data_IF_352470749787
#
_entry.id   IF_352470749787
#
_cell.length_a   1.000
_cell.length_b   1.000
_cell.length_c   1.000
_cell.angle_alpha   90.00
_cell.angle_beta   90.00
_cell.angle_gamma   90.00
#
_symmetry.space_group_name_H-M   'P 1'
#
loop_
_entity.id
_entity.type
_entity.pdbx_description
1 polymer ?
#
# COMPACT_ATOMS: atom_id res chain seq x y z
N UNK A 1 -16.06 12.67 -37.56
CA UNK A 1 -15.18 11.47 -37.74
C UNK A 1 -15.86 10.16 -37.13
N UNK A 2 -16.02 9.06 -37.76
CA UNK A 2 -16.72 7.98 -37.10
C UNK A 2 -15.68 7.36 -35.74
N UNK A 3 -16.57 6.83 -35.04
CA UNK A 3 -15.94 6.63 -34.19
C UNK A 3 -15.11 5.11 -34.11
N UNK A 4 -14.17 4.93 -33.98
CA UNK A 4 -13.59 3.43 -33.97
C UNK A 4 -14.39 2.56 -33.45
N UNK A 5 -15.41 1.40 -34.08
CA UNK A 5 -15.85 0.42 -33.46
C UNK A 5 -14.89 -0.20 -32.62
N UNK A 6 -14.55 -0.40 -31.50
CA UNK A 6 -13.41 -1.15 -30.67
C UNK A 6 -13.86 -2.49 -30.80
N UNK A 7 -13.38 -3.30 -31.84
CA UNK A 7 -13.05 -4.84 -32.13
C UNK A 7 -13.47 -5.75 -31.00
N UNK A 8 -14.26 -6.10 -30.93
CA UNK A 8 -14.22 -7.11 -29.65
C UNK A 8 -13.30 -8.03 -29.42
N UNK A 9 -12.73 -7.92 -28.46
CA UNK A 9 -11.65 -9.21 -28.17
C UNK A 9 -12.52 -10.55 -27.88
N UNK A 10 -11.78 -11.45 -28.49
CA UNK A 10 -12.34 -13.05 -28.44
C UNK A 10 -11.28 -13.45 -26.95
N UNK A 11 -12.09 -14.16 -26.20
CA UNK A 11 -11.69 -14.98 -25.61
C UNK A 11 -10.82 -16.47 -25.22
N UNK A 12 -10.01 -17.40 -24.75
CA UNK A 12 -9.87 -18.41 -24.71
C UNK A 12 -10.45 -19.28 -25.47
N UNK A 13 -11.40 -19.49 -24.78
CA UNK A 13 -12.97 -20.64 -24.59
C UNK A 13 -13.47 -20.18 -26.25
N UNK A 14 -13.81 -18.76 -26.77
CA UNK A 14 -14.29 -18.63 -28.05
C UNK A 14 -13.44 -19.32 -29.08
N UNK A 15 -11.77 -18.90 -28.65
CA UNK A 15 -10.90 -19.78 -29.71
C UNK A 15 -10.74 -20.99 -29.83
N UNK A 16 -11.21 -21.68 -28.67
CA UNK A 16 -10.62 -22.76 -28.71
C UNK A 16 -11.78 -23.87 -29.31
N UNK A 17 -12.80 -23.15 -28.90
CA UNK A 17 -14.15 -23.84 -30.30
C UNK A 17 -14.02 -23.55 -31.32
N UNK A 18 -13.73 -22.60 -31.80
CA UNK A 18 -12.89 -22.53 -33.64
C UNK A 18 -12.34 -23.56 -33.72
N UNK A 19 -11.17 -23.99 -32.95
CA UNK A 19 -10.07 -24.66 -33.47
C UNK A 19 -10.44 -26.48 -33.30
N UNK A 20 -11.46 -26.29 -31.88
CA UNK A 20 -11.84 -27.36 -31.82
C UNK A 20 -12.90 -28.24 -33.00
N UNK A 21 -13.33 -27.39 -33.57
CA UNK A 21 -14.11 -27.71 -34.80
C UNK A 21 -13.53 -27.42 -36.48
N UNK A 22 -12.27 -26.83 -35.93
CA UNK A 22 -11.30 -26.99 -37.31
C UNK A 22 -11.05 -28.78 -37.39
N UNK A 23 -10.60 -28.81 -35.58
CA UNK A 23 -9.91 -30.45 -35.62
C UNK A 23 -10.50 -31.64 -36.22
N UNK A 24 -11.59 -31.26 -35.82
CA UNK A 24 -13.08 -32.69 -35.88
C UNK A 24 -13.42 -32.57 -37.29
N UNK A 25 -13.04 -31.40 -38.48
CA UNK A 25 -13.19 -31.12 -39.75
C UNK A 25 -14.81 -30.83 -39.64
N UNK A 26 -15.13 -29.95 -38.98
CA UNK A 26 -16.38 -29.39 -38.58
C UNK A 26 -16.74 -28.31 -39.78
N UNK A 27 -17.36 -27.50 -39.33
CA UNK A 27 -17.63 -26.12 -39.81
C UNK A 27 -17.15 -24.69 -39.08
N UNK A 28 -15.86 -24.76 -38.79
CA UNK A 28 -15.25 -24.15 -37.68
C UNK A 28 -15.48 -22.20 -38.18
N UNK A 29 -16.10 -22.07 -39.85
CA UNK A 29 -16.20 -20.98 -39.91
C UNK A 29 -17.99 -20.21 -39.84
N UNK A 30 -18.53 -20.89 -39.65
CA UNK A 30 -19.77 -21.08 -38.84
C UNK A 30 -19.53 -20.51 -37.52
N UNK A 31 -18.76 -21.49 -36.70
CA UNK A 31 -18.62 -21.14 -35.96
C UNK A 31 -17.55 -19.71 -35.04
N UNK A 32 -16.85 -19.80 -36.35
CA UNK A 32 -16.29 -18.20 -35.84
C UNK A 32 -17.28 -16.98 -36.04
N UNK A 33 -18.03 -17.43 -37.12
CA UNK A 33 -19.23 -16.02 -37.32
C UNK A 33 -20.21 -15.74 -35.96
N UNK A 34 -20.52 -17.39 -35.55
CA UNK A 34 -21.64 -17.05 -34.71
C UNK A 34 -20.87 -16.28 -33.15
N UNK A 35 -19.71 -16.92 -33.05
CA UNK A 35 -18.52 -15.92 -31.92
C UNK A 35 -18.13 -14.41 -32.19
N UNK A 36 -18.76 -13.91 -33.55
CA UNK A 36 -18.04 -12.54 -34.01
C UNK A 36 -16.68 -12.12 -34.36
N UNK A 37 -16.20 -13.46 -34.54
CA UNK A 37 -14.54 -13.47 -35.51
C UNK A 37 -14.89 -12.64 -36.64
N UNK A 38 -14.08 -11.62 -36.85
CA UNK A 38 -13.71 -11.39 -38.50
C UNK A 38 -13.47 -12.31 -39.19
N UNK A 39 -13.16 -12.68 -40.27
CA UNK A 39 -12.87 -13.76 -41.29
C UNK A 39 -11.31 -14.39 -40.96
N UNK A 40 -10.90 -12.58 -41.50
CA UNK A 40 -9.00 -13.20 -40.97
C UNK A 40 -8.42 -13.49 -39.68
N UNK A 41 -9.02 -13.00 -38.66
CA UNK A 41 -8.64 -13.50 -37.68
C UNK A 41 -9.09 -14.95 -37.30
N UNK A 42 -10.63 -15.71 -37.90
CA UNK A 42 -10.22 -17.00 -37.73
C UNK A 42 -9.64 -17.41 -38.71
N UNK A 43 -9.43 -17.34 -39.95
CA UNK A 43 -8.37 -18.26 -40.30
C UNK A 43 -7.19 -17.79 -40.03
N UNK A 44 -6.95 -16.75 -39.44
CA UNK A 44 -5.41 -16.66 -38.79
C UNK A 44 -5.20 -17.66 -37.43
N UNK A 45 -6.36 -17.39 -36.57
CA UNK A 45 -6.44 -18.64 -35.56
C UNK A 45 -6.11 -20.12 -35.91
N UNK A 46 -7.28 -20.24 -36.99
CA UNK A 46 -6.66 -21.90 -37.54
C UNK A 46 -5.76 -22.07 -37.99
N UNK A 47 -5.09 -20.99 -38.68
CA UNK A 47 -3.17 -21.43 -39.46
C UNK A 47 -2.54 -21.63 -38.49
N UNK A 48 -3.06 -20.76 -37.20
CA UNK A 48 -1.50 -20.98 -36.28
C UNK A 48 -1.68 -21.66 -34.85
N UNK A 49 -3.03 -22.16 -34.60
CA UNK A 49 -3.85 -22.73 -33.72
C UNK A 49 -3.80 -22.19 -32.30
N UNK A 50 -3.37 -21.35 -32.09
CA UNK A 50 -3.23 -20.37 -30.76
C UNK A 50 -4.34 -19.95 -30.07
N UNK A 51 -4.62 -20.86 -28.86
CA UNK A 51 -5.34 -20.01 -28.09
C UNK A 51 -5.22 -18.86 -27.12
N UNK A 52 -4.10 -19.18 -26.28
CA UNK A 52 -3.33 -17.69 -25.50
C UNK A 52 -3.09 -16.85 -25.96
N UNK A 53 -3.66 -15.43 -24.93
CA UNK A 53 -2.89 -14.28 -25.92
C UNK A 53 -1.50 -14.31 -25.69
N UNK A 54 -0.28 -13.39 -26.43
CA UNK A 54 1.15 -13.55 -26.24
C UNK A 54 1.07 -12.14 -25.65
N UNK A 55 1.89 -11.87 -25.05
CA UNK A 55 2.36 -10.79 -24.76
C UNK A 55 2.67 -9.39 -25.64
N UNK A 56 2.47 -8.04 -26.57
CA UNK A 56 2.97 -7.47 -26.61
C UNK A 56 4.07 -7.14 -27.10
N UNK A 57 4.47 -7.31 -28.23
CA UNK A 57 6.26 -6.75 -28.70
C UNK A 57 6.88 -7.93 -28.65
N UNK A 58 8.14 -7.95 -29.42
CA UNK A 58 9.35 -8.74 -29.37
C UNK A 58 10.38 -7.94 -28.03
N UNK A 59 11.25 -9.19 -27.82
CA UNK A 59 12.02 -8.86 -26.67
C UNK A 59 12.92 -7.73 -26.90
N UNK A 60 13.07 -6.83 -26.63
CA UNK A 60 13.67 -5.32 -26.77
C UNK A 60 14.91 -5.29 -25.33
N UNK A 61 16.14 -5.49 -26.58
CA UNK A 61 17.55 -5.06 -25.60
C UNK A 61 17.61 -4.02 -24.79
N UNK A 62 17.65 -4.94 -23.57
CA UNK A 62 17.54 -4.25 -22.19
C UNK A 62 19.17 -3.43 -21.49
N UNK A 63 20.12 -2.27 -21.82
CA UNK A 63 21.06 -2.37 -21.58
C UNK A 63 21.39 -2.09 -20.43
N UNK A 64 20.12 -2.46 -19.25
CA UNK A 64 20.66 -2.24 -18.12
C UNK A 64 20.80 -3.42 -17.46
N UNK A 65 21.65 -4.49 -17.82
CA UNK A 65 22.02 -5.94 -16.99
C UNK A 65 21.97 -5.65 -15.67
N UNK A 66 21.75 -7.01 -14.69
CA UNK A 66 21.69 -7.49 -13.56
C UNK A 66 22.89 -6.73 -12.81
N UNK A 67 24.10 -6.93 -13.65
CA UNK A 67 25.62 -6.24 -12.52
C UNK A 67 25.32 -4.91 -12.59
N UNK A 68 25.15 -4.08 -13.72
CA UNK A 68 25.09 -2.64 -13.32
C UNK A 68 23.99 -2.01 -12.33
N UNK A 69 22.63 -3.00 -11.94
CA UNK A 69 21.95 -2.91 -11.31
C UNK A 69 22.63 -2.81 -9.86
N UNK A 70 23.44 -4.15 -9.95
CA UNK A 70 23.67 -4.37 -8.07
C UNK A 70 25.22 -3.21 -8.18
N UNK A 71 25.55 -2.65 -8.98
CA UNK A 71 26.75 -1.16 -8.91
C UNK A 71 25.92 -0.47 -8.70
N UNK A 72 24.30 -0.10 -8.94
CA UNK A 72 24.06 1.06 -8.79
C UNK A 72 23.55 0.91 -7.25
N UNK A 73 23.36 -0.01 -6.66
CA UNK A 73 22.55 -0.51 -5.51
C UNK A 73 24.05 -0.12 -4.70
N UNK A 74 25.00 -0.86 -4.69
CA UNK A 74 26.21 -0.52 -3.90
C UNK A 74 26.91 0.97 -3.77
N UNK A 75 26.85 1.52 -4.77
CA UNK A 75 26.97 3.05 -4.76
C UNK A 75 25.96 4.10 -4.15
N UNK A 76 25.03 3.63 -4.12
CA UNK A 76 23.81 4.38 -3.25
C UNK A 76 24.05 3.89 -1.89
N UNK A 77 24.45 2.84 -1.90
CA UNK A 77 24.38 2.30 -0.29
C UNK A 77 25.11 3.23 0.49
N UNK A 78 26.89 3.31 -0.50
CA UNK A 78 27.79 3.95 0.44
C UNK A 78 28.17 5.42 0.27
N UNK A 79 27.07 5.79 -0.78
CA UNK A 79 26.75 7.48 -1.01
C UNK A 79 25.74 7.93 -1.53
N UNK A 80 25.02 7.81 -0.23
CA UNK A 80 23.29 8.65 -0.87
C UNK A 80 23.34 10.18 -2.08
N UNK A 81 24.64 10.52 -1.81
CA UNK A 81 24.79 12.02 -2.07
C UNK A 81 25.16 12.09 -3.46
N UNK A 82 25.12 10.86 -4.06
CA UNK A 82 25.33 11.27 -5.73
C UNK A 82 24.42 11.36 -6.39
N UNK A 83 24.53 12.81 -7.58
CA UNK A 83 24.01 12.88 -8.33
C UNK A 83 23.16 11.96 -9.27
N UNK A 84 22.45 11.48 -10.09
CA UNK A 84 22.17 10.87 -11.28
C UNK A 84 22.76 11.09 -12.73
N UNK A 85 23.70 12.45 -12.62
CA UNK A 85 24.80 12.46 -13.34
C UNK A 85 26.02 11.79 -13.22
N UNK A 86 26.47 11.91 -11.62
CA UNK A 86 27.78 10.90 -11.18
C UNK A 86 27.63 9.53 -11.66
N UNK A 87 26.37 9.20 -10.91
CA UNK A 87 26.06 7.69 -11.26
C UNK A 87 25.88 6.96 -12.50
N UNK A 88 25.42 8.16 -13.89
CA UNK A 88 25.92 8.10 -15.61
C UNK A 88 27.19 8.27 -15.67
N UNK A 89 27.84 8.94 -14.89
CA UNK A 89 29.87 8.48 -15.84
C UNK A 89 30.15 7.30 -15.09
N UNK A 90 29.76 6.51 -13.46
CA UNK A 90 30.37 5.63 -13.34
C UNK A 90 29.53 3.84 -14.24
N UNK A 91 28.38 4.24 -14.53
CA UNK A 91 27.95 3.17 -15.59
C UNK A 91 28.76 3.35 -16.77
N UNK A 92 29.09 4.64 -17.48
CA UNK A 92 30.03 4.60 -18.54
C UNK A 92 31.56 4.39 -18.44
N UNK A 93 32.25 4.52 -17.28
CA UNK A 93 33.55 3.87 -16.94
C UNK A 93 33.65 2.43 -16.94
N UNK A 94 33.04 2.29 -15.50
CA UNK A 94 32.80 0.80 -15.15
C UNK A 94 32.09 -0.01 -16.18
N UNK A 95 31.24 -0.25 -16.88
CA UNK A 95 30.52 -0.90 -18.14
C UNK A 95 30.79 -0.66 -19.14
N UNK A 96 31.06 0.55 -19.53
CA UNK A 96 30.72 1.00 -21.21
C UNK A 96 29.85 0.88 -21.67
N UNK A 97 28.85 1.65 -20.81
CA UNK A 97 27.11 1.59 -21.02
C UNK A 97 26.82 2.93 -21.08
N UNK A 98 26.03 3.58 -22.06
CA UNK A 98 25.98 4.99 -21.72
C UNK A 98 24.48 4.46 -21.95
N UNK A 99 24.14 5.02 -20.39
CA UNK A 99 22.89 5.01 -20.28
C UNK A 99 22.03 6.61 -19.63
N UNK A 100 20.72 6.71 -19.68
CA UNK A 100 20.03 8.04 -19.47
C UNK A 100 20.44 8.02 -18.09
N UNK A 101 20.00 9.84 -17.40
CA UNK A 101 19.63 9.95 -16.09
C UNK A 101 18.53 9.25 -15.93
N UNK A 102 17.08 9.86 -17.00
CA UNK A 102 15.92 9.06 -16.80
C UNK A 102 15.95 7.65 -16.60
N UNK A 103 16.73 6.64 -17.23
CA UNK A 103 16.70 5.61 -17.00
C UNK A 103 17.47 4.83 -15.49
N UNK A 104 18.59 5.77 -15.12
CA UNK A 104 18.74 5.80 -13.89
C UNK A 104 18.28 5.42 -12.66
N UNK A 105 17.32 6.58 -12.92
CA UNK A 105 16.13 7.04 -11.82
C UNK A 105 15.13 6.38 -12.12
N UNK A 106 14.56 6.13 -13.13
CA UNK A 106 13.28 4.83 -13.18
C UNK A 106 13.97 3.43 -12.89
N UNK A 107 15.25 3.03 -12.68
CA UNK A 107 16.02 1.93 -12.04
C UNK A 107 15.74 2.17 -10.61
N UNK A 108 16.43 3.27 -9.76
CA UNK A 108 16.17 3.72 -8.66
C UNK A 108 15.02 3.53 -7.62
N UNK A 109 14.03 4.09 -8.64
CA UNK A 109 12.57 3.83 -8.20
C UNK A 109 11.96 2.60 -8.48
N UNK A 110 12.73 1.81 -9.07
CA UNK A 110 11.82 0.42 -9.09
C UNK A 110 13.01 -0.62 -8.19
N UNK A 111 13.68 0.44 -7.58
CA UNK A 111 14.78 -0.25 -6.27
C UNK A 111 14.49 0.03 -5.12
N UNK A 112 13.05 0.61 -5.34
CA UNK A 112 12.13 1.59 -4.00
C UNK A 112 13.55 2.74 -3.15
N UNK A 113 14.35 3.56 -4.33
CA UNK A 113 15.42 4.29 -3.75
C UNK A 113 13.76 5.82 -3.92
N UNK A 114 14.54 6.48 -3.08
CA UNK A 114 13.42 7.64 -2.74
C UNK A 114 14.30 8.93 -2.75
N UNK A 115 14.09 10.66 -3.37
CA UNK A 115 14.81 11.21 -2.66
C UNK A 115 14.02 11.86 -1.39
N UNK A 116 15.02 12.50 -0.77
CA UNK A 116 14.62 13.26 0.34
C UNK A 116 15.62 14.49 0.66
N UNK A 117 15.15 15.76 0.83
CA UNK A 117 16.03 16.65 1.32
C UNK A 117 16.12 16.24 2.50
N UNK A 118 17.73 16.44 2.80
CA UNK A 118 18.20 16.05 4.20
C UNK A 118 18.49 17.32 4.48
N UNK A 119 17.22 17.98 5.72
CA UNK A 119 17.41 18.31 6.47
C UNK A 119 18.90 19.18 6.96
N UNK A 120 19.63 19.99 6.71
CA UNK A 120 20.48 20.74 7.19
C UNK A 120 20.01 20.72 8.95
N UNK A 121 20.73 19.86 10.18
CA UNK A 121 20.64 20.16 11.45
C UNK A 121 21.28 21.56 11.91
N UNK A 122 20.63 22.48 11.48
CA UNK A 122 20.83 23.70 12.31
C UNK A 122 19.60 23.62 13.44
N UNK A 123 19.93 23.79 14.63
CA UNK A 123 18.68 24.04 15.61
C UNK A 123 17.35 24.28 15.28
N UNK A 124 16.54 23.24 15.33
CA UNK A 124 14.40 23.58 15.08
C UNK A 124 14.69 25.17 16.11
N UNK A 125 14.09 26.01 15.25
CA UNK A 125 13.94 26.74 15.74
C UNK A 125 12.09 26.94 14.71
N UNK A 126 11.01 26.29 15.27
CA UNK A 126 9.77 27.33 14.85
C UNK A 126 8.97 27.26 13.32
N UNK A 127 8.32 26.54 13.18
CA UNK A 127 6.79 26.64 12.53
C UNK A 127 7.97 25.70 10.78
N UNK A 128 7.53 24.89 10.89
CA UNK A 128 7.24 23.97 9.53
C UNK A 128 6.12 22.93 9.40
N UNK A 129 5.11 23.49 8.92
CA UNK A 129 3.87 22.78 8.28
C UNK A 129 4.78 21.52 7.68
N UNK A 130 4.12 20.52 8.11
CA UNK A 130 4.65 19.14 7.09
C UNK A 130 4.40 19.21 5.91
N UNK A 131 5.26 20.25 4.77
CA UNK A 131 5.08 20.36 3.19
C UNK A 131 4.75 18.77 2.70
N UNK A 132 4.12 17.83 2.99
CA UNK A 132 3.50 16.95 2.56
C UNK A 132 4.42 16.41 1.12
N UNK A 133 5.59 15.73 0.69
CA UNK A 133 6.13 15.40 -0.39
C UNK A 133 4.72 14.28 -1.33
N UNK A 134 4.51 15.20 -2.45
CA UNK A 134 3.41 14.55 -2.99
C UNK A 134 3.29 13.13 -2.98
N UNK A 135 2.31 12.44 -3.29
CA UNK A 135 2.34 11.05 -2.77
C UNK A 135 3.22 10.30 -3.96
N UNK A 136 3.60 9.46 -3.57
CA UNK A 136 4.68 8.13 -4.34
C UNK A 136 3.81 7.55 -5.04
N UNK A 137 3.32 7.68 -7.01
CA UNK A 137 2.60 7.05 -7.90
C UNK A 137 2.90 5.43 -6.98
N UNK A 138 2.33 4.93 -6.19
CA UNK A 138 2.38 3.67 -5.21
C UNK A 138 0.85 3.56 -5.04
N UNK A 139 0.18 2.51 -5.31
CA UNK A 139 -0.79 1.80 -4.25
C UNK A 139 -0.56 1.61 -2.57
N UNK A 140 -1.67 2.76 -1.98
CA UNK A 140 -1.13 2.91 -0.40
C UNK A 140 -2.12 1.51 0.08
N UNK A 141 -1.41 1.14 1.08
CA UNK A 141 -2.21 0.48 2.03
C UNK A 141 -2.62 1.46 3.33
N UNK A 142 -3.69 1.34 3.78
CA UNK A 142 -4.87 2.26 5.07
C UNK A 142 -4.25 0.82 6.02
N UNK A 143 -4.12 1.55 7.36
CA UNK A 143 -4.13 1.09 8.35
C UNK A 143 -5.49 1.28 9.40
N UNK A 144 -5.98 0.88 9.62
CA UNK A 144 -6.87 1.34 10.81
C UNK A 144 -6.98 0.29 12.21
N UNK A 145 -7.05 0.91 13.26
CA UNK A 145 -6.30 0.06 14.40
C UNK A 145 -7.29 1.22 15.60
N UNK A 146 -7.56 0.03 16.57
CA UNK A 146 -8.32 0.65 18.20
C UNK A 146 -7.15 0.53 19.32
N UNK A 147 -6.69 1.50 19.87
CA UNK A 147 -6.01 1.02 20.74
C UNK A 147 -6.30 1.70 22.21
N UNK A 148 -7.19 0.97 23.01
CA UNK A 148 -7.27 1.39 24.33
C UNK A 148 -6.32 0.94 25.39
N UNK A 149 -5.74 1.78 26.36
CA UNK A 149 -4.69 1.54 27.53
C UNK A 149 -4.91 0.04 28.03
N UNK A 150 -6.20 -0.32 28.43
CA UNK A 150 -6.51 -1.54 29.44
C UNK A 150 -6.34 -2.30 28.57
N UNK A 151 -5.90 -2.68 27.09
CA UNK A 151 -5.88 -4.37 26.85
C UNK A 151 -4.59 -3.78 25.19
N UNK A 152 -3.89 -2.67 25.01
CA UNK A 152 -3.40 -2.41 23.54
C UNK A 152 -3.87 -2.35 22.57
N UNK A 153 -3.70 -3.19 21.50
CA UNK A 153 -4.38 -3.23 19.68
C UNK A 153 -5.43 -4.55 20.39
N UNK A 154 -6.65 -4.03 19.87
CA UNK A 154 -7.87 -4.39 20.17
C UNK A 154 -8.42 -5.18 19.14
N UNK A 155 -8.17 -4.25 17.95
CA UNK A 155 -8.71 -4.54 16.62
C UNK A 155 -7.85 -3.66 15.57
N UNK A 156 -7.75 -4.30 14.82
CA UNK A 156 -6.97 -3.56 13.20
C UNK A 156 -7.41 -4.11 11.99
N UNK A 157 -7.47 -3.32 10.83
CA UNK A 157 -7.78 -3.62 9.48
C UNK A 157 -7.02 -2.93 8.55
N UNK A 158 -6.26 -3.53 7.79
CA UNK A 158 -5.94 -3.59 6.80
C UNK A 158 -6.78 -3.19 5.12
N UNK A 159 -6.68 -2.01 4.79
CA UNK A 159 -7.25 -1.49 3.33
C UNK A 159 -6.55 -1.23 2.15
N UNK A 160 -6.50 -1.80 1.37
CA UNK A 160 -5.83 -1.12 -0.09
C UNK A 160 -6.33 -0.03 -0.82
N UNK A 161 -5.98 0.84 -0.31
CA UNK A 161 -7.15 1.89 -1.29
C UNK A 161 -7.60 2.73 -0.20
N UNK A 162 -8.08 4.06 -0.48
CA UNK A 162 -9.04 4.58 0.09
C UNK A 162 -10.33 3.99 1.04
N UNK A 163 -10.30 3.93 2.11
CA UNK A 163 -11.38 3.68 2.77
C UNK A 163 -12.61 4.29 2.87
N UNK A 164 -13.63 3.75 2.42
CA UNK A 164 -15.16 4.05 2.45
C UNK A 164 -15.88 4.89 3.63
N UNK A 165 -16.88 5.32 3.94
CA UNK A 165 -17.52 5.85 4.97
C UNK A 165 -17.98 4.75 6.30
N UNK A 166 -18.79 3.80 5.29
CA UNK A 166 -19.77 2.85 5.89
C UNK A 166 -18.19 1.38 6.49
N UNK A 167 -17.20 1.62 6.08
CA UNK A 167 -16.29 0.91 6.25
C UNK A 167 -15.62 1.54 8.01
N UNK A 168 -15.88 2.50 7.95
CA UNK A 168 -15.28 2.76 9.30
C UNK A 168 -16.43 2.26 10.18
N UNK A 169 -17.94 2.92 9.91
CA UNK A 169 -19.02 2.58 10.75
C UNK A 169 -18.87 0.55 11.10
N UNK A 170 -18.71 -0.28 10.38
CA UNK A 170 -18.86 -1.45 10.52
C UNK A 170 -17.16 -1.64 11.05
N UNK A 171 -16.66 -0.86 11.09
CA UNK A 171 -15.31 -0.85 12.00
C UNK A 171 -15.69 -0.54 13.64
N UNK A 172 -16.28 0.11 14.44
CA UNK A 172 -16.68 0.67 15.24
C UNK A 172 -17.70 -0.18 15.83
N UNK A 173 -18.60 -0.76 14.45
CA UNK A 173 -19.78 -1.79 15.33
C UNK A 173 -18.59 -3.68 15.91
N UNK A 174 -17.83 -3.87 14.86
CA UNK A 174 -17.26 -5.17 15.29
C UNK A 174 -15.80 -4.66 16.23
N UNK A 175 -15.93 -3.37 17.04
CA UNK A 175 -15.02 -3.30 17.65
C UNK A 175 -15.87 -2.66 18.77
N UNK A 176 -16.85 -2.47 19.17
CA UNK A 176 -17.60 -2.67 20.44
C UNK A 176 -18.35 -4.13 20.39
N UNK A 177 -18.63 -4.72 19.34
CA UNK A 177 -18.71 -6.68 19.88
C UNK A 177 -17.43 -6.99 20.48
N UNK A 178 -16.32 -6.72 20.03
CA UNK A 178 -15.56 -7.85 19.89
C UNK A 178 -14.60 -7.34 21.84
N UNK A 179 -14.75 -5.71 22.31
CA UNK A 179 -14.60 -5.34 23.43
C UNK A 179 -15.43 -6.29 24.46
N UNK A 180 -17.23 -6.07 24.08
CA UNK A 180 -18.02 -6.46 25.16
C UNK A 180 -18.09 -7.79 24.66
N UNK A 181 -16.90 -8.63 24.65
CA UNK A 181 -16.89 -10.37 24.14
C UNK A 181 -15.51 -10.34 24.67
N UNK A 182 -14.77 -9.05 25.11
CA UNK A 182 -13.48 -9.52 25.96
C UNK A 182 -13.55 -10.13 27.26
N UNK A 183 -12.93 -10.43 27.97
CA UNK A 183 -13.22 -10.98 29.48
C UNK A 183 -12.06 -10.00 30.37
N UNK A 184 -11.67 -9.14 30.20
CA UNK A 184 -10.85 -7.79 30.45
C UNK A 184 -12.12 -7.19 30.80
N UNK A 185 -13.23 -6.66 29.66
CA UNK A 185 -14.34 -6.08 29.71
C UNK A 185 -15.14 -6.76 30.68
N UNK A 186 -15.47 -8.11 30.74
CA UNK A 186 -16.33 -8.49 31.57
C UNK A 186 -16.36 -8.94 33.01
N UNK A 187 -14.78 -8.39 33.16
CA UNK A 187 -14.31 -8.89 34.06
C UNK A 187 -14.32 -7.61 35.41
N UNK A 188 -13.86 -6.29 34.76
CA UNK A 188 -13.29 -4.84 35.10
C UNK A 188 -14.54 -3.90 34.82
N UNK A 189 -15.10 -3.78 33.64
CA UNK A 189 -15.85 -3.01 32.34
C UNK A 189 -17.37 -3.09 32.37
N UNK A 190 -17.86 -4.17 32.78
CA UNK A 190 -19.14 -4.65 32.12
C UNK A 190 -20.39 -3.53 32.21
N UNK A 191 -20.08 -2.47 33.25
CA UNK A 191 -21.00 -1.38 33.51
C UNK A 191 -20.18 0.10 33.13
N UNK A 192 -19.73 0.00 32.20
CA UNK A 192 -19.14 1.37 31.74
C UNK A 192 -19.17 1.11 30.36
N UNK A 193 -19.45 2.85 30.19
CA UNK A 193 -19.62 3.08 28.46
C UNK A 193 -18.67 2.51 28.22
N UNK A 194 -18.08 2.97 26.48
CA UNK A 194 -16.99 2.20 26.07
C UNK A 194 -17.37 3.34 25.07
N UNK A 195 -16.18 3.97 25.17
CA UNK A 195 -15.77 5.52 24.25
C UNK A 195 -14.76 5.36 23.15
N UNK A 196 -14.88 5.69 22.41
CA UNK A 196 -14.51 5.66 21.06
C UNK A 196 -13.53 7.27 20.57
N UNK A 197 -12.93 6.95 20.52
CA UNK A 197 -11.92 8.46 19.80
C UNK A 197 -11.85 8.92 18.82
N UNK A 198 -12.07 10.10 17.67
CA UNK A 198 -11.65 10.07 16.91
C UNK A 198 -10.89 11.32 16.48
N UNK A 199 -9.63 11.49 15.53
CA UNK A 199 -9.46 12.85 15.01
C UNK A 199 -10.83 13.60 13.98
N UNK A 200 -10.26 14.45 13.45
CA UNK A 200 -11.12 15.81 12.43
C UNK A 200 -11.62 15.46 11.25
N UNK A 201 -10.65 14.38 10.89
CA UNK A 201 -10.83 13.90 9.37
C UNK A 201 -12.42 14.20 8.65
N UNK A 202 -12.41 14.26 7.42
CA UNK A 202 -13.58 14.60 6.99
C UNK A 202 -14.50 12.86 7.09
N UNK A 203 -13.50 12.15 6.52
CA UNK A 203 -13.89 10.34 6.68
C UNK A 203 -14.31 10.39 7.96
N UNK A 204 -14.03 10.80 9.18
CA UNK A 204 -14.84 10.38 10.55
C UNK A 204 -16.03 11.05 10.92
N UNK A 205 -16.31 12.66 10.40
CA UNK A 205 -17.39 13.22 10.66
C UNK A 205 -18.64 12.99 10.49
N UNK A 206 -19.16 12.05 9.59
CA UNK A 206 -20.57 11.39 8.83
C UNK A 206 -20.23 10.29 9.57
N UNK A 207 -19.30 9.47 10.31
CA UNK A 207 -19.31 7.98 10.87
C UNK A 207 -20.35 7.69 12.23
N UNK A 208 -19.81 9.03 12.94
CA UNK A 208 -21.19 9.30 13.88
C UNK A 208 -22.52 9.19 13.98
N UNK A 209 -22.92 9.58 12.33
CA UNK A 209 -24.03 9.62 11.79
C UNK A 209 -24.90 7.74 11.47
N UNK A 210 -23.66 7.41 11.42
CA UNK A 210 -23.43 5.78 10.48
C UNK A 210 -23.75 4.35 11.49
N UNK A 211 -23.20 5.05 12.48
CA UNK A 211 -22.86 4.05 13.88
C UNK A 211 -24.30 3.62 14.81
N UNK A 212 -24.37 2.31 14.84
CA UNK A 212 -26.07 2.79 16.22
C UNK A 212 -25.80 3.53 16.93
N UNK A 213 -26.75 3.93 17.20
CA UNK A 213 -26.66 4.85 18.83
C UNK A 213 -27.05 3.65 19.85
N UNK A 214 -26.33 3.59 20.41
CA UNK A 214 -26.56 2.94 21.96
C UNK A 214 -26.03 3.26 22.77
N UNK A 215 -26.72 3.16 24.45
CA UNK A 215 -26.55 3.70 25.65
C UNK A 215 -25.01 3.60 25.94
N UNK A 216 -24.68 2.51 25.70
CA UNK A 216 -23.21 1.58 26.29
C UNK A 216 -22.11 2.59 25.37
N UNK A 217 -22.19 2.98 24.28
CA UNK A 217 -21.17 3.48 23.47
C UNK A 217 -21.26 5.02 22.78
N UNK A 218 -19.99 5.36 23.23
CA UNK A 218 -20.05 7.08 23.10
C UNK A 218 -19.07 7.75 22.44
N UNK A 219 -19.04 8.26 20.95
CA UNK A 219 -18.23 8.71 20.07
C UNK A 219 -17.97 10.09 20.67
N UNK A 220 -16.44 10.62 20.32
CA UNK A 220 -15.88 11.73 20.63
C UNK A 220 -14.72 12.14 19.65
N UNK A 221 -14.94 13.48 19.38
CA UNK A 221 -13.83 13.96 18.63
C UNK A 221 -12.57 14.32 19.64
N UNK A 222 -11.08 14.34 19.07
CA UNK A 222 -10.02 15.35 19.67
C UNK A 222 -9.89 16.29 19.23
N UNK A 223 -9.87 17.30 20.24
CA UNK A 223 -8.60 18.49 19.86
C UNK A 223 -7.59 17.85 19.03
N UNK A 224 -6.63 19.05 18.83
CA UNK A 224 -5.61 19.31 17.83
C UNK A 224 -4.41 18.37 18.43
N UNK A 225 -4.26 17.59 19.41
CA UNK A 225 -3.55 16.67 20.20
C UNK A 225 -4.36 15.11 19.99
N UNK A 226 -3.48 14.58 19.16
CA UNK A 226 -4.14 12.75 19.08
C UNK A 226 -3.18 11.69 19.57
N UNK A 227 -3.51 11.61 20.76
CA UNK A 227 -1.99 10.10 21.44
C UNK A 227 -1.55 9.27 20.27
N UNK A 228 -2.71 9.15 19.36
CA UNK A 228 -2.35 7.81 18.79
C UNK A 228 -1.45 7.65 17.23
N UNK A 229 -1.22 8.78 17.21
CA UNK A 229 -0.19 9.21 15.72
C UNK A 229 1.06 9.36 16.78
N UNK A 230 1.60 8.98 17.67
CA UNK A 230 3.10 8.28 18.38
C UNK A 230 2.52 6.51 18.28
N UNK A 231 1.85 6.23 18.81
CA UNK A 231 1.47 4.58 18.60
C UNK A 231 1.73 4.83 16.29
N UNK A 232 1.03 5.15 15.79
CA UNK A 232 1.39 4.84 14.08
C UNK A 232 2.53 5.32 14.12
N UNK A 233 3.52 5.96 14.50
CA UNK A 233 5.12 6.42 14.26
C UNK A 233 5.84 5.44 14.89
N UNK A 234 5.62 5.10 15.69
CA UNK A 234 6.60 3.89 16.39
C UNK A 234 6.27 2.70 15.22
N UNK A 235 4.79 2.36 14.86
CA UNK A 235 4.27 1.33 13.98
C UNK A 235 5.06 1.74 12.30
N UNK A 236 4.99 2.45 11.95
CA UNK A 236 5.58 2.61 10.83
C UNK A 236 7.50 2.89 11.08
N UNK A 237 7.66 3.06 12.15
CA UNK A 237 9.40 2.71 11.86
C UNK A 237 9.35 1.63 11.75
N UNK A 238 9.03 0.54 12.85
CA UNK A 238 8.82 -1.28 12.73
C UNK A 238 8.27 -1.68 11.18
N UNK A 239 7.65 -1.15 10.46
CA UNK A 239 7.21 -1.45 9.20
C UNK A 239 8.52 -1.13 8.46
N UNK A 240 9.47 -0.03 8.38
CA UNK A 240 10.75 -0.05 8.01
C UNK A 240 11.31 -0.47 7.78
N UNK A 241 11.78 -1.17 9.15
CA UNK A 241 12.64 -1.74 10.01
C UNK A 241 12.51 -3.48 9.16
N UNK A 242 11.66 -3.97 8.99
CA UNK A 242 10.95 -5.00 8.26
C UNK A 242 11.14 -5.02 7.16
N UNK A 243 10.78 -4.10 6.35
CA UNK A 243 10.84 -3.83 4.64
C UNK A 243 12.10 -3.68 4.50
N UNK A 244 13.50 -3.13 5.13
CA UNK A 244 15.05 -3.67 5.24
C UNK A 244 15.18 -4.65 5.11
N UNK A 245 14.84 -5.25 6.19
CA UNK A 245 15.22 -6.88 6.35
C UNK A 245 15.03 -7.46 4.76
N UNK A 246 13.35 -7.07 4.47
CA UNK A 246 12.95 -7.85 3.41
C UNK A 246 13.59 -7.39 2.01
N UNK A 247 14.15 -6.41 1.83
CA UNK A 247 14.65 -5.87 1.01
C UNK A 247 14.75 -6.97 -0.20
N UNK A 248 15.81 -7.54 -0.23
CA UNK A 248 15.66 -8.55 -1.23
C UNK A 248 14.59 -9.50 -2.13
N UNK A 249 13.63 -9.59 -1.09
CA UNK A 249 11.87 -9.84 -1.70
C UNK A 249 11.43 -8.87 -1.75
N UNK A 250 11.60 -7.54 -1.69
CA UNK A 250 10.96 -6.49 -2.23
C UNK A 250 11.74 -6.13 -3.50
N UNK A 251 12.62 -5.93 -3.92
CA UNK A 251 13.47 -5.52 -4.97
C UNK A 251 13.25 -7.14 -6.04
N UNK A 252 13.10 -8.61 -5.68
CA UNK A 252 13.19 -9.64 -6.47
C UNK A 252 11.48 -10.36 -5.82
N UNK A 253 10.66 -9.95 -5.97
CA UNK A 253 9.21 -10.80 -5.19
C UNK A 253 8.89 -11.67 -6.44
N UNK A 254 8.51 -12.82 -5.76
CA UNK A 254 8.44 -13.93 -6.21
C UNK A 254 6.85 -13.45 -7.49
N UNK A 255 6.59 -13.74 -8.43
CA UNK A 255 5.68 -12.81 -9.02
C UNK A 255 4.81 -14.28 -9.56
N UNK A 256 4.58 -14.83 -9.02
CA UNK A 256 3.52 -16.07 -8.62
C UNK A 256 2.63 -16.29 -7.44
N UNK A 257 1.59 -16.76 -7.55
CA UNK A 257 0.53 -17.02 -6.06
C UNK A 257 -0.22 -17.77 -6.79
N UNK A 258 -0.55 -18.94 -5.94
CA UNK A 258 -1.41 -20.04 -6.57
C UNK A 258 -1.17 -20.78 -7.67
N UNK A 259 0.21 -20.91 -7.93
CA UNK A 259 0.53 -21.37 -9.97
C UNK A 259 0.20 -20.21 -11.24
N UNK A 260 -0.63 -18.72 -10.28
CA UNK A 260 -1.03 -17.78 -11.49
C UNK A 260 0.13 -17.12 -11.38
N UNK A 261 0.47 -15.66 -12.47
CA UNK A 261 1.59 -14.75 -12.35
C UNK A 261 0.73 -13.33 -12.02
N UNK A 262 1.12 -12.90 -10.72
CA UNK A 262 0.99 -11.55 -10.05
C UNK A 262 2.47 -10.85 -10.45
N UNK A 263 1.33 -9.58 -10.54
CA UNK A 263 2.20 -8.18 -11.06
C UNK A 263 3.61 -8.15 -9.56
N UNK A 264 4.10 -7.36 -10.43
CA UNK A 264 5.48 -6.70 -8.90
C UNK A 264 4.86 -5.89 -8.30
N UNK A 265 3.74 -5.22 -8.56
CA UNK A 265 3.29 -4.24 -7.19
C UNK A 265 2.07 -5.35 -6.44
N UNK A 266 1.49 -6.23 -6.97
CA UNK A 266 1.17 -6.90 -6.09
C UNK A 266 1.82 -7.85 -5.07
N UNK A 267 2.67 -7.92 -5.56
CA UNK A 267 4.01 -8.97 -4.73
C UNK A 267 4.14 -7.91 -3.88
N UNK A 268 4.69 -6.61 -4.00
CA UNK A 268 5.18 -5.60 -2.90
C UNK A 268 4.09 -5.30 -2.04
N UNK A 269 3.03 -5.09 -2.33
CA UNK A 269 1.93 -4.59 -2.13
C UNK A 269 1.73 -5.82 -0.91
N UNK A 270 1.79 -7.27 -0.93
CA UNK A 270 1.13 -8.53 0.03
C UNK A 270 2.38 -8.49 1.25
N UNK A 271 3.75 -8.23 0.21
CA UNK A 271 5.12 -8.13 1.73
C UNK A 271 4.59 -6.59 2.46
N UNK A 272 4.16 -5.90 2.43
CA UNK A 272 3.56 -4.36 2.86
C UNK A 272 2.81 -4.90 3.57
N UNK A 273 1.58 -5.38 3.74
CA UNK A 273 0.37 -6.35 4.22
C UNK A 273 0.82 -7.32 5.32
N UNK A 274 2.13 -8.27 5.22
CA UNK A 274 2.39 -8.66 6.02
C UNK A 274 3.11 -8.26 6.83
N UNK A 275 4.26 -7.05 6.50
CA UNK A 275 5.01 -6.54 7.66
C UNK A 275 4.25 -5.42 8.55
N UNK A 276 2.93 -5.36 7.83
CA UNK A 276 1.51 -4.42 8.75
C UNK A 276 1.05 -5.44 10.06
N UNK A 277 0.84 -6.36 9.60
CA UNK A 277 0.24 -8.05 10.24
C UNK A 277 1.31 -8.28 11.29
N UNK A 278 2.89 -8.40 11.36
CA UNK A 278 4.14 -9.27 12.08
C UNK A 278 4.09 -7.52 12.88
N UNK A 279 4.55 -6.30 12.61
CA UNK A 279 4.66 -5.10 13.64
C UNK A 279 3.00 -4.69 14.31
N UNK A 280 2.45 -5.43 13.92
CA UNK A 280 1.23 -4.81 14.96
C UNK A 280 1.64 -5.78 16.13
N UNK A 281 2.11 -6.36 16.51
CA UNK A 281 2.33 -6.97 17.61
C UNK A 281 3.43 -6.25 18.89
N UNK A 282 3.93 -5.14 17.82
CA UNK A 282 4.98 -4.32 18.15
C UNK A 282 4.30 -2.67 19.03
N UNK A 283 3.26 -2.58 18.98
CA UNK A 283 2.25 -1.68 19.80
C UNK A 283 1.66 -2.31 20.98
N UNK A 284 2.51 -2.67 22.25
CA UNK A 284 2.28 -2.67 23.61
C UNK A 284 1.49 -2.19 23.98
N UNK A 285 0.58 -2.75 25.08
CA UNK A 285 -0.20 -2.61 26.28
C UNK A 285 0.61 -1.21 26.82
N UNK A 286 1.69 -1.44 27.76
CA UNK A 286 2.81 -0.64 27.90
C UNK A 286 3.23 0.75 27.11
N UNK A 287 3.20 0.20 25.55
CA UNK A 287 3.55 1.75 25.29
C UNK A 287 2.45 2.55 24.86
N UNK A 288 0.89 1.92 25.06
CA UNK A 288 -0.16 2.61 24.68
C UNK A 288 -0.30 3.52 26.05
N UNK A 289 -0.32 2.82 27.14
CA UNK A 289 -0.41 3.43 28.35
C UNK A 289 0.57 5.06 28.54
N UNK A 290 1.85 4.70 28.20
CA UNK A 290 3.06 5.49 28.44
C UNK A 290 2.57 6.77 27.44
N UNK A 291 2.05 6.59 26.35
CA UNK A 291 1.70 7.56 25.37
C UNK A 291 0.10 8.03 25.91
N UNK A 292 -0.67 7.60 26.39
CA UNK A 292 -2.06 7.98 26.88
C UNK A 292 -1.64 8.91 28.56
N UNK A 293 -0.71 8.62 29.30
CA UNK A 293 0.11 9.61 30.25
C UNK A 293 0.74 10.68 29.68
N UNK A 294 1.22 10.47 28.47
CA UNK A 294 1.87 11.92 27.77
C UNK A 294 0.73 13.21 27.35
N UNK A 295 0.21 12.13 26.49
CA UNK A 295 -1.57 12.79 26.10
C UNK A 295 -2.25 13.90 27.16
N UNK A 296 -2.12 13.10 28.38
CA UNK A 296 -3.15 13.68 29.48
C UNK A 296 -2.45 14.41 30.53
N UNK A 297 -1.23 15.28 29.93
CA UNK A 297 -0.49 15.86 30.35
C UNK A 297 -0.56 17.34 29.76
N UNK A 298 -0.68 17.01 28.40
CA UNK A 298 -1.66 17.83 27.22
C UNK A 298 -3.41 18.63 28.20
N UNK A 299 -3.91 17.61 27.90
CA UNK A 299 -4.99 17.73 28.54
C UNK A 299 -4.82 18.60 29.61
N UNK A 300 -4.22 18.30 30.96
CA UNK A 300 -4.25 19.03 31.99
C UNK A 300 -3.30 20.16 31.74
N UNK A 301 -2.75 20.21 30.80
CA UNK A 301 -2.06 22.46 30.50
C UNK A 301 -3.37 22.81 30.07
N UNK A 302 -3.85 22.23 28.89
CA UNK A 302 -4.89 22.60 28.28
C UNK A 302 -5.82 23.14 29.34
N UNK A 303 -6.65 22.25 30.06
CA UNK A 303 -7.20 22.82 31.20
C UNK A 303 -7.43 23.77 32.01
N UNK A 304 -5.59 24.07 32.34
CA UNK A 304 -5.18 25.25 33.21
C UNK A 304 -4.85 26.23 32.48
N UNK A 305 -4.96 26.69 31.28
CA UNK A 305 -4.95 27.78 29.94
C UNK A 305 -3.37 27.83 29.46
N UNK A 306 -2.51 26.77 29.99
CA UNK A 306 -1.35 26.71 29.82
C UNK A 306 -0.72 27.02 28.47
N UNK A 307 0.05 27.48 27.87
CA UNK A 307 1.20 27.66 26.61
C UNK A 307 1.51 26.53 26.55
N UNK A 308 1.32 25.65 25.54
CA UNK A 308 1.73 24.09 25.31
C UNK A 308 2.83 24.45 24.35
N UNK A 309 3.95 24.14 24.69
CA UNK A 309 4.95 23.86 23.50
C UNK A 309 4.71 22.35 22.15
N UNK A 310 4.39 22.59 21.00
CA UNK A 310 4.34 21.84 20.14
C UNK A 310 5.33 20.60 19.45
N UNK A 311 6.12 19.59 19.72
CA UNK A 311 6.89 18.70 19.02
C UNK A 311 7.98 19.49 19.70
N UNK A 312 8.55 18.53 20.61
CA UNK A 312 10.04 18.29 21.39
C UNK A 312 10.98 17.52 20.47
#
# INVERSE_FOLDING_TARGET
>A
MPSQLRLKRHTPEERRRVLDAYSSGGDWRAIAHYNGFPRTTAEYLVGHGRVEDLPRGGSRANKVTPEIKEALETWMNECCTFTLRTLQNLVVEDFNVKLSQTTISRHLIDMMYTIKQADHVQQRDEQGEEEGLSPSKGANLQIQCAVPSAFGVVAYRTHRGSTKMQTNADFVEGLYKLIKESDVYKDEYTDKKIVVVFDNAPAHCQTESLVTKRDGLVLLRLGPYNPIENCFSSLKAHIKDYLALMRNEMNNPVLTMNGEPISKTEARMQLLERAAHVCMTKITQRMVQKMELHASKFVSAAVRMEDMVYGA
#
